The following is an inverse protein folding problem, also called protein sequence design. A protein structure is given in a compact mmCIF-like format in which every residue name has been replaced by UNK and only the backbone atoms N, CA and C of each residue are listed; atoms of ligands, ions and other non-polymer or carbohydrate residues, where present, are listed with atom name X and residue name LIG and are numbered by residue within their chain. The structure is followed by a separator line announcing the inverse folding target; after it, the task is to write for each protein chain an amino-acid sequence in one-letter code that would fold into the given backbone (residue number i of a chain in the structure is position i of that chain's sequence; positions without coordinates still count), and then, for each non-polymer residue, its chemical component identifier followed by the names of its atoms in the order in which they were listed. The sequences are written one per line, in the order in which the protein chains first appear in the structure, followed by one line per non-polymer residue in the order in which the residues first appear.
data_IF_001091981385
#
_entry.id   IF_001091981385
#
_cell.length_a   1.000
_cell.length_b   1.000
_cell.length_c   1.000
_cell.angle_alpha   90.00
_cell.angle_beta   90.00
_cell.angle_gamma   90.00
#
_symmetry.space_group_name_H-M   'P 1'
#
loop_
_entity.id
_entity.type
_entity.pdbx_description
1 polymer ?
#
# COMPACT_ATOMS: atom_id res chain seq x y z
N UNK A 1 -9.12 -3.95 -17.86
CA UNK A 1 -8.07 -5.07 -16.91
C UNK A 1 -7.46 -5.83 -17.91
N UNK A 2 -6.34 -5.92 -17.70
CA UNK A 2 -5.46 -6.07 -18.86
C UNK A 2 -5.97 -7.94 -18.96
N UNK A 3 -5.62 -8.63 -20.26
CA UNK A 3 -5.99 -10.03 -20.54
C UNK A 3 -5.31 -11.17 -19.40
N UNK A 4 -3.96 -10.98 -18.80
CA UNK A 4 -3.62 -11.72 -18.04
C UNK A 4 -3.72 -12.02 -16.73
N UNK A 5 -4.52 -10.85 -16.35
CA UNK A 5 -4.69 -10.58 -15.22
C UNK A 5 -6.15 -11.49 -14.28
N UNK A 6 -6.92 -11.55 -15.34
CA UNK A 6 -8.19 -12.21 -15.27
C UNK A 6 -7.91 -13.68 -14.85
N UNK A 7 -6.77 -14.33 -15.06
CA UNK A 7 -6.41 -15.37 -14.37
C UNK A 7 -6.14 -15.57 -13.14
N UNK A 8 -5.07 -14.56 -13.00
CA UNK A 8 -4.86 -14.42 -11.53
C UNK A 8 -5.80 -13.85 -10.16
N UNK A 9 -6.52 -13.10 -10.62
CA UNK A 9 -7.53 -12.65 -9.54
C UNK A 9 -8.55 -14.18 -9.37
N UNK A 10 -9.02 -14.67 -10.41
CA UNK A 10 -9.26 -15.72 -10.75
C UNK A 10 -8.94 -16.74 -9.64
N UNK A 11 -7.98 -17.32 -9.68
CA UNK A 11 -7.02 -17.93 -8.39
C UNK A 11 -6.85 -17.40 -7.45
N UNK A 12 -6.79 -16.37 -7.07
CA UNK A 12 -7.10 -15.89 -5.83
C UNK A 12 -8.41 -15.80 -5.36
N UNK A 13 -9.59 -15.46 -6.00
CA UNK A 13 -10.67 -15.40 -5.19
C UNK A 13 -10.91 -16.70 -5.02
N UNK A 14 -10.81 -18.06 -5.51
CA UNK A 14 -10.89 -19.29 -5.47
C UNK A 14 -9.74 -19.55 -4.26
N UNK A 15 -8.97 -19.24 -3.70
CA UNK A 15 -8.74 -19.25 -2.59
C UNK A 15 -8.86 -18.28 -1.33
N UNK A 16 -9.80 -17.69 -1.49
CA UNK A 16 -10.46 -16.51 -0.64
C UNK A 16 -9.84 -15.50 -0.29
N UNK A 17 -8.89 -15.35 -0.89
CA UNK A 17 -7.46 -14.38 -1.48
C UNK A 17 -8.35 -12.79 -1.88
N UNK A 18 -7.86 -11.66 -1.54
CA UNK A 18 -7.41 -10.63 -1.95
C UNK A 18 -7.01 -9.91 -2.93
N UNK A 19 -7.59 -9.19 -3.88
CA UNK A 19 -6.14 -8.87 -4.82
C UNK A 19 -7.14 -7.14 -4.97
N UNK A 20 -6.10 -6.71 -4.84
CA UNK A 20 -6.03 -4.95 -4.83
C UNK A 20 -4.89 -4.30 -6.30
N UNK A 21 -5.39 -3.72 -7.06
CA UNK A 21 -4.76 -2.77 -7.82
C UNK A 21 -5.13 -1.50 -7.79
N UNK A 22 -4.21 -0.74 -8.09
CA UNK A 22 -3.82 0.61 -8.07
C UNK A 22 -2.59 1.28 -9.44
N UNK A 23 -3.07 1.11 -10.12
CA UNK A 23 -2.28 1.56 -11.35
C UNK A 23 -1.45 0.35 -11.72
N UNK A 24 -0.12 0.88 -11.29
CA UNK A 24 0.70 -0.37 -11.65
C UNK A 24 1.66 -1.41 -9.49
N UNK A 25 0.77 -0.67 -9.01
CA UNK A 25 1.04 -1.22 -7.48
C UNK A 25 0.14 -2.44 -7.58
N UNK A 26 0.21 -4.06 -7.01
CA UNK A 26 -0.63 -4.73 -6.97
C UNK A 26 -0.67 -5.29 -5.17
N UNK A 27 -1.67 -5.58 -4.33
CA UNK A 27 -1.48 -6.02 -3.47
C UNK A 27 -2.13 -7.09 -3.24
N UNK A 28 -2.04 -8.39 -2.84
CA UNK A 28 -2.50 -9.70 -2.70
C UNK A 28 -2.65 -10.09 -1.59
N UNK A 29 -3.32 -11.03 -0.95
CA UNK A 29 -3.46 -12.01 0.06
C UNK A 29 -4.00 -13.05 -0.05
N UNK A 30 -3.29 -14.32 0.86
CA UNK A 30 -3.71 -15.72 0.19
C UNK A 30 -3.27 -16.29 0.80
N UNK A 31 -4.38 -17.65 1.05
CA UNK A 31 -4.28 -19.18 2.04
C UNK A 31 -3.05 -20.17 1.44
N UNK A 32 -2.34 -19.77 0.89
CA UNK A 32 -1.43 -20.76 0.23
C UNK A 32 -0.34 -20.78 1.15
N UNK A 33 0.41 -21.92 0.98
CA UNK A 33 1.60 -22.10 1.82
C UNK A 33 2.91 -21.21 1.04
N UNK A 34 3.69 -20.09 1.42
CA UNK A 34 5.08 -19.63 0.90
C UNK A 34 5.35 -20.47 -0.24
N UNK A 35 5.63 -21.14 -0.50
CA UNK A 35 6.00 -22.32 -1.09
C UNK A 35 5.40 -22.83 -2.17
N UNK A 36 4.47 -22.89 -1.60
CA UNK A 36 3.22 -22.94 -3.44
C UNK A 36 3.14 -21.54 -3.82
N UNK A 37 3.24 -20.22 -3.37
CA UNK A 37 3.40 -18.85 -3.95
C UNK A 37 4.69 -18.77 -4.92
N UNK A 38 5.35 -19.00 -4.06
CA UNK A 38 6.92 -18.60 -4.78
C UNK A 38 6.87 -19.22 -5.82
N UNK A 39 6.44 -20.75 -6.48
CA UNK A 39 6.27 -21.30 -7.33
C UNK A 39 5.28 -21.20 -8.50
N UNK A 40 4.15 -20.31 -7.91
CA UNK A 40 3.19 -19.61 -8.56
C UNK A 40 2.99 -18.06 -9.35
N UNK A 41 4.08 -17.05 -8.50
CA UNK A 41 4.62 -16.41 -8.57
C UNK A 41 5.71 -16.52 -9.95
N UNK A 42 6.64 -17.66 -9.94
CA UNK A 42 7.09 -17.92 -11.65
C UNK A 42 6.37 -17.92 -11.88
N UNK A 43 5.10 -18.78 -12.63
CA UNK A 43 4.19 -19.29 -12.92
C UNK A 43 3.18 -18.08 -13.09
N UNK A 44 2.90 -16.89 -13.41
CA UNK A 44 2.43 -16.30 -13.24
C UNK A 44 3.72 -14.97 -14.25
N UNK A 45 4.93 -14.83 -13.57
CA UNK A 45 5.99 -14.38 -14.33
C UNK A 45 6.38 -14.87 -15.95
N UNK A 46 5.65 -16.61 -16.03
CA UNK A 46 5.78 -17.27 -17.44
C UNK A 46 4.76 -16.58 -18.42
N UNK A 47 3.33 -16.32 -17.99
CA UNK A 47 2.28 -15.85 -18.47
C UNK A 47 2.35 -14.73 -19.70
N UNK A 48 3.29 -13.67 -19.25
CA UNK A 48 3.80 -12.63 -19.74
C UNK A 48 4.92 -12.47 -20.22
N UNK A 49 5.55 -12.85 -21.06
CA UNK A 49 7.30 -12.91 -21.19
C UNK A 49 8.01 -11.57 -21.47
N UNK A 50 7.18 -11.20 -22.02
CA UNK A 50 7.56 -9.74 -23.14
C UNK A 50 7.62 -8.45 -22.07
N UNK A 51 6.34 -8.06 -20.93
CA UNK A 51 6.04 -7.19 -20.81
C UNK A 51 6.13 -6.65 -19.33
N UNK A 52 5.66 -7.43 -18.59
CA UNK A 52 5.06 -7.50 -16.88
C UNK A 52 5.71 -8.06 -16.34
N UNK A 53 6.87 -7.75 -15.42
CA UNK A 53 7.23 -8.65 -14.06
C UNK A 53 6.45 -8.53 -12.63
N UNK A 54 5.96 -9.34 -12.48
CA UNK A 54 5.41 -9.67 -10.96
C UNK A 54 7.07 -9.30 -10.33
N UNK A 55 7.32 -8.89 -9.66
CA UNK A 55 8.79 -8.24 -8.38
C UNK A 55 8.02 -7.71 -7.11
N UNK A 56 7.98 -8.66 -6.23
CA UNK A 56 7.02 -8.21 -5.05
C UNK A 56 7.91 -8.90 -3.27
N UNK A 57 7.53 -8.43 -2.40
CA UNK A 57 7.70 -9.35 -1.18
C UNK A 57 6.67 -10.12 -0.43
N UNK A 58 7.65 -10.82 -0.05
CA UNK A 58 6.11 -11.68 0.51
C UNK A 58 6.84 -11.75 2.43
N UNK A 59 5.53 -11.11 3.13
CA UNK A 59 5.81 -11.35 4.62
C UNK A 59 4.45 -10.95 5.46
N UNK A 60 4.72 -11.01 6.02
CA UNK A 60 3.82 -10.08 7.69
C UNK A 60 3.25 -9.01 7.79
N UNK A 61 4.60 -8.33 7.26
CA UNK A 61 4.24 -6.42 6.79
C UNK A 61 4.80 -6.28 5.38
N UNK A 62 3.47 -5.62 4.92
CA UNK A 62 3.86 -4.59 3.25
C UNK A 62 3.59 -3.23 3.68
N UNK A 63 3.63 -2.65 2.47
CA UNK A 63 3.63 -1.01 2.51
C UNK A 63 3.05 -0.78 0.77
N UNK A 64 1.61 -0.46 0.79
CA UNK A 64 0.30 -0.46 0.02
C UNK A 64 0.36 1.03 -0.14
N UNK A 65 1.01 1.55 -1.67
CA UNK A 65 0.64 3.15 -1.31
C UNK A 65 1.06 4.17 -0.13
N UNK A 66 -0.48 4.61 0.85
CA UNK A 66 0.12 5.38 1.73
C UNK A 66 -0.31 4.53 2.80
N UNK A 67 -0.16 3.09 2.78
CA UNK A 67 -1.05 2.00 3.85
C UNK A 67 0.28 0.88 4.02
N UNK A 68 0.18 1.16 5.75
CA UNK A 68 1.64 -0.25 6.11
C UNK A 68 0.63 -0.93 6.43
N UNK A 69 0.60 -2.27 5.82
CA UNK A 69 -0.51 -3.45 6.35
C UNK A 69 0.23 -4.51 7.09
N UNK A 70 -0.40 -5.21 8.10
CA UNK A 70 0.16 -5.90 9.18
C UNK A 70 -0.77 -7.25 9.26
N UNK A 71 -0.70 -8.42 8.61
CA UNK A 71 -1.25 -9.17 8.92
C UNK A 71 -0.83 -9.63 10.69
N UNK A 72 -2.09 -9.77 11.12
CA UNK A 72 -1.64 -10.75 12.73
C UNK A 72 -3.20 -11.60 13.00
N UNK A 73 -2.48 -12.92 12.89
CA UNK A 73 -2.77 -14.10 12.75
C UNK A 73 -4.55 -14.50 12.46
N UNK A 74 -4.25 -13.37 10.91
CA UNK A 74 -5.41 -13.40 9.94
C UNK A 74 -6.44 -12.54 9.95
N UNK A 75 -5.81 -10.79 10.69
CA UNK A 75 -6.64 -10.23 10.97
C UNK A 75 -5.52 -8.93 10.01
N UNK A 76 -5.76 -8.43 9.09
CA UNK A 76 -5.50 -6.86 8.19
C UNK A 76 -5.56 -5.80 9.42
N UNK A 77 -4.50 -5.49 10.41
CA UNK A 77 -4.25 -4.13 10.21
C UNK A 77 -3.28 -3.39 9.90
N UNK A 78 -3.98 -1.63 9.52
CA UNK A 78 -3.70 -1.17 8.49
C UNK A 78 -3.30 0.47 9.76
N UNK A 79 -1.89 0.66 9.30
CA UNK A 79 -1.44 2.13 9.70
C UNK A 79 -0.70 2.49 9.02
N UNK A 80 -0.29 4.47 8.67
CA UNK A 80 -0.10 5.54 7.98
C UNK A 80 1.45 4.95 7.54
N UNK A 81 1.65 4.65 6.46
CA UNK A 81 2.92 4.40 5.95
C UNK A 81 3.70 5.88 6.11
N UNK A 82 5.04 5.70 6.12
CA UNK A 82 5.69 6.95 5.48
C UNK A 82 7.08 6.26 5.23
N UNK A 83 7.53 7.04 4.32
CA UNK A 83 8.57 6.31 3.89
C UNK A 83 9.78 6.36 4.45
N UNK A 84 11.27 5.90 4.15
CA UNK A 84 12.31 5.90 4.98
C UNK A 84 13.12 7.61 5.28
N UNK A 85 12.81 7.89 3.15
CA UNK A 85 12.88 9.63 3.42
C UNK A 85 12.28 10.92 3.87
N UNK A 86 11.09 10.00 5.14
CA UNK A 86 9.77 11.04 5.13
C UNK A 86 10.28 12.24 6.21
N UNK A 87 10.57 13.55 5.84
CA UNK A 87 10.47 14.66 7.05
C UNK A 87 9.15 15.02 7.45
N UNK A 88 9.23 15.55 8.47
CA UNK A 88 8.37 16.17 9.46
C UNK A 88 8.27 17.75 8.65
N UNK A 89 8.16 17.60 7.74
CA UNK A 89 8.72 19.24 6.45
C UNK A 89 6.92 19.41 5.87
N UNK A 90 6.05 20.31 6.70
CA UNK A 90 5.13 20.34 6.31
C UNK A 90 5.03 22.11 5.35
N UNK A 91 4.11 22.32 5.15
CA UNK A 91 4.15 23.87 4.21
C UNK A 91 4.26 24.78 5.79
N UNK A 92 5.54 25.45 5.60
CA UNK A 92 5.65 26.85 6.61
C UNK A 92 4.47 27.61 7.19
N UNK A 93 3.89 28.24 8.29
CA UNK A 93 2.69 28.79 8.73
C UNK A 93 3.47 30.34 8.31
N UNK A 94 4.63 30.76 8.45
CA UNK A 94 5.28 31.39 8.06
C UNK A 94 5.33 32.04 6.53
N UNK A 95 4.82 30.94 5.52
CA UNK A 95 4.96 30.98 4.43
C UNK A 95 4.21 32.22 3.59
N UNK A 96 4.05 32.48 2.46
CA UNK A 96 3.27 33.33 1.41
C UNK A 96 2.48 32.62 0.87
N UNK A 97 2.05 31.15 1.27
CA UNK A 97 0.99 30.91 1.02
C UNK A 97 -1.13 31.22 1.84
N UNK A 98 -1.90 31.15 0.95
CA UNK A 98 -2.84 31.14 1.63
C UNK A 98 -2.99 30.80 2.51
N UNK A 99 -3.89 31.59 3.52
CA UNK A 99 -4.29 30.84 5.04
C UNK A 99 -5.08 29.34 5.22
N UNK A 100 -5.62 29.55 4.01
CA UNK A 100 -7.31 28.08 4.50
C UNK A 100 -6.36 27.41 4.07
N UNK A 101 -4.96 27.19 2.84
CA UNK A 101 -4.25 26.00 2.81
C UNK A 101 -3.80 25.24 3.74
N UNK A 102 -2.56 26.48 4.47
CA UNK A 102 -2.03 26.30 5.96
C UNK A 102 -2.73 25.60 6.90
N UNK A 103 -3.88 26.46 7.02
CA UNK A 103 -4.93 25.90 8.25
C UNK A 103 -5.77 24.06 7.52
N UNK A 104 -5.86 24.21 6.13
CA UNK A 104 -5.94 22.51 6.20
C UNK A 104 -5.35 21.72 6.47
N UNK A 105 -3.82 21.75 6.40
CA UNK A 105 -2.85 20.85 6.60
C UNK A 105 -3.13 20.13 7.67
N UNK A 106 -3.45 20.35 8.84
CA UNK A 106 -3.93 20.05 9.82
C UNK A 106 -4.89 18.63 9.90
N UNK A 107 -5.84 19.42 9.25
CA UNK A 107 -7.06 18.43 9.35
C UNK A 107 -6.97 17.42 8.42
N UNK A 108 -6.20 17.52 7.13
CA UNK A 108 -6.17 16.62 6.08
C UNK A 108 -5.57 15.40 6.39
N UNK A 109 -4.29 15.78 7.37
CA UNK A 109 -3.91 14.62 8.16
C UNK A 109 -4.47 13.89 8.89
N UNK A 110 -5.32 14.62 9.77
CA UNK A 110 -5.70 13.69 11.38
C UNK A 110 -6.75 12.97 10.30
N UNK A 111 -7.12 13.63 9.28
CA UNK A 111 -8.78 12.55 8.11
C UNK A 111 -7.32 11.62 7.74
N UNK A 112 -6.28 11.33 7.43
CA UNK A 112 -5.69 10.67 6.89
C UNK A 112 -5.84 9.34 8.14
N UNK A 113 -5.03 10.00 9.00
CA UNK A 113 -4.78 8.76 10.12
C UNK A 113 -6.24 8.25 10.68
N UNK A 114 -7.05 9.03 10.60
CA UNK A 114 -8.40 8.42 11.07
C UNK A 114 -8.97 6.96 9.68
N UNK A 115 -8.93 7.32 8.57
CA UNK A 115 -9.18 6.16 7.51
C UNK A 115 -8.30 5.42 7.25
N UNK A 116 -7.04 5.01 7.62
CA UNK A 116 -6.07 4.55 7.31
C UNK A 116 -5.45 3.29 8.63
N UNK A 117 -5.77 4.26 9.93
CA UNK A 117 -5.52 3.20 11.04
C UNK A 117 -6.69 2.40 11.36
N UNK A 118 -6.23 1.18 11.12
CA UNK A 118 -7.23 0.22 12.33
C UNK A 118 -6.96 -0.31 13.42
N UNK A 119 -6.46 0.53 14.33
CA UNK A 119 -5.95 0.41 15.96
C UNK A 119 -6.01 2.00 16.62
N UNK A 120 -6.47 2.43 17.48
CA UNK A 120 -6.59 3.33 18.34
C UNK A 120 -5.07 4.00 18.55
N UNK A 121 -4.38 2.86 19.15
CA UNK A 121 -2.93 3.47 19.20
C UNK A 121 -1.60 3.72 18.36
N UNK A 122 -2.04 3.25 17.01
CA UNK A 122 -1.83 3.56 15.74
C UNK A 122 -2.13 5.45 15.77
N UNK A 123 -3.40 5.27 15.42
CA UNK A 123 -4.18 7.23 15.47
C UNK A 123 -3.98 7.40 16.20
N UNK A 124 -3.31 7.76 17.91
CA UNK A 124 -2.55 8.57 18.98
C UNK A 124 -1.35 8.55 18.47
N UNK A 125 -0.30 7.63 17.60
CA UNK A 125 1.05 7.69 17.26
C UNK A 125 1.11 8.90 16.46
N UNK A 126 0.35 8.62 14.92
CA UNK A 126 0.11 9.73 13.96
C UNK A 126 -0.45 11.04 14.53
N UNK A 127 -1.14 11.33 15.00
CA UNK A 127 -1.58 12.31 15.86
C UNK A 127 -0.28 13.26 16.49
N UNK A 128 0.13 12.40 16.86
CA UNK A 128 1.45 12.95 17.96
C UNK A 128 2.34 13.41 16.98
N UNK A 129 3.03 12.46 16.24
CA UNK A 129 3.77 13.18 15.09
C UNK A 129 3.81 14.25 14.22
N UNK A 130 2.04 14.28 13.95
CA UNK A 130 1.88 15.24 13.47
C UNK A 130 1.87 16.85 13.98
N UNK A 131 1.62 16.52 15.27
CA UNK A 131 1.70 17.82 16.29
C UNK A 131 2.93 18.12 16.57
N UNK A 132 4.15 17.14 16.67
CA UNK A 132 5.30 17.49 16.24
C UNK A 132 5.96 18.03 15.23
N UNK A 133 5.36 17.72 13.67
CA UNK A 133 5.66 18.19 12.51
C UNK A 133 5.58 20.06 12.76
N UNK A 134 3.53 19.81 13.22
CA UNK A 134 3.06 21.46 13.06
C UNK A 134 4.18 22.05 13.67
N UNK A 135 4.40 21.56 14.89
CA UNK A 135 5.14 22.76 16.02
C UNK A 135 6.89 23.09 14.95
N UNK A 136 7.33 22.28 14.62
CA UNK A 136 8.98 22.46 13.79
C UNK A 136 8.07 23.20 12.40
N UNK A 137 7.36 23.39 12.07
CA UNK A 137 6.82 24.08 10.86
C UNK A 137 6.16 25.29 11.33
N UNK A 138 6.23 25.84 12.34
CA UNK A 138 5.71 27.53 13.38
C UNK A 138 4.00 27.69 13.18
N UNK A 139 3.42 26.44 13.07
CA UNK A 139 2.33 26.61 13.09
C UNK A 139 1.58 26.53 14.62
N UNK A 140 0.70 27.69 14.55
CA UNK A 140 0.10 28.67 16.37
C UNK A 140 -0.52 27.36 17.25
N UNK A 141 0.33 27.06 18.53
CA UNK A 141 -0.25 26.35 19.39
C UNK A 141 -1.65 26.17 19.97
N UNK A 142 -2.82 27.08 19.66
CA UNK A 142 -4.04 27.05 20.02
C UNK A 142 -4.76 26.21 18.65
N UNK A 143 -4.13 26.24 17.14
CA UNK A 143 -4.72 25.70 16.27
C UNK A 143 -3.88 24.66 16.25
N UNK A 144 -3.16 23.84 16.63
CA UNK A 144 -2.93 22.50 17.08
C UNK A 144 -3.35 21.93 17.78
N UNK A 145 -4.12 22.30 18.99
CA UNK A 145 -4.53 22.01 20.30
C UNK A 145 -6.01 22.03 19.96
N UNK A 146 -6.76 22.88 19.43
CA UNK A 146 -8.18 22.85 18.84
C UNK A 146 -8.32 22.34 17.41
N UNK A 147 -7.44 22.37 16.95
CA UNK A 147 -7.87 21.07 15.62
C UNK A 147 -7.65 19.54 16.14
N UNK A 148 -6.92 19.36 16.80
CA UNK A 148 -6.75 18.19 17.49
C UNK A 148 -7.84 17.63 18.94
N UNK A 149 -8.54 18.67 19.43
CA UNK A 149 -9.68 18.69 20.38
C UNK A 149 -11.11 18.79 20.38
N UNK A 150 -11.24 19.92 19.25
CA UNK A 150 -12.39 19.80 18.48
C UNK A 150 -12.99 18.93 17.56
N UNK A 151 -11.97 18.01 16.93
CA UNK A 151 -12.59 16.89 16.57
C UNK A 151 -12.37 15.86 17.67
N UNK A 152 -12.64 15.41 18.59
CA UNK A 152 -13.10 14.18 19.72
C UNK A 152 -14.80 13.97 18.79
N UNK A 153 -14.02 12.80 18.11
CA UNK A 153 -14.68 12.24 16.57
C UNK A 153 -16.52 12.73 17.28
N UNK A 154 -16.53 13.12 16.12
CA UNK A 154 -18.20 13.78 16.31
C UNK A 154 -18.85 12.70 15.38
N UNK A 155 -18.97 11.80 16.33
CA UNK A 155 -20.65 10.73 16.11
C UNK A 155 -20.71 9.95 15.29
N UNK A 156 -19.69 9.42 14.59
CA UNK A 156 -19.59 8.78 13.97
C UNK A 156 -18.88 7.54 14.38
N UNK A 157 -19.24 6.52 14.87
CA UNK A 157 -18.58 4.71 15.86
C UNK A 157 -16.88 5.14 15.36
N UNK A 158 -15.69 5.58 15.81
CA UNK A 158 -14.94 5.12 15.80
C UNK A 158 -14.59 3.93 15.34
N UNK A 159 -15.11 2.93 13.78
CA UNK A 159 -15.27 1.80 13.55
C UNK A 159 -13.71 1.19 13.26
N UNK A 160 -12.81 1.50 14.01
CA UNK A 160 -11.53 0.89 14.14
C UNK A 160 -12.13 -0.92 13.99
N UNK A 161 -12.40 -1.22 12.61
CA UNK A 161 -13.15 -2.45 11.95
C UNK A 161 -11.91 -2.94 11.72
N UNK A 162 -10.68 -3.01 11.59
CA UNK A 162 -9.73 -3.86 10.90
C UNK A 162 -10.39 -4.40 9.88
N UNK A 163 -9.39 -4.16 8.18
CA UNK A 163 -10.11 -4.33 7.11
C UNK A 163 -10.61 -5.94 7.09
N UNK A 164 -11.91 -5.93 7.42
CA UNK A 164 -13.00 -7.39 7.44
C UNK A 164 -13.09 -7.11 5.91
N UNK A 165 -12.88 -8.18 5.62
CA UNK A 165 -12.99 -8.03 3.91
C UNK A 165 -14.12 -9.25 3.50
N UNK A 166 -15.27 -8.23 4.15
CA UNK A 166 -16.39 -9.33 3.34
C UNK A 166 -16.94 -9.53 2.04
N UNK A 167 -16.62 -10.58 1.10
CA UNK A 167 -16.74 -10.49 -0.09
C UNK A 167 -18.50 -10.59 0.03
N UNK A 168 -19.35 -9.19 -0.93
CA UNK A 168 -20.81 -8.95 -0.75
C UNK A 168 -21.42 -10.12 -1.20
N UNK A 169 -22.37 -11.00 -0.21
CA UNK A 169 -23.65 -11.37 -0.35
C UNK A 169 -24.22 -10.83 0.51
N UNK A 170 -25.25 -9.85 0.59
CA UNK A 170 -26.45 -9.64 1.81
C UNK A 170 -27.05 -10.87 2.53
N UNK A 171 -26.43 -10.97 2.75
CA UNK A 171 -26.87 -12.78 3.97
C UNK A 171 -25.75 -13.85 4.83
N UNK A 172 -24.69 -13.57 4.12
CA UNK A 172 -23.32 -14.34 4.81
C UNK A 172 -21.92 -13.69 5.33
N UNK A 173 -22.15 -13.50 6.42
CA UNK A 173 -20.48 -13.18 6.93
C UNK A 173 -19.74 -13.94 7.04
N UNK A 174 -19.26 -14.54 5.67
CA UNK A 174 -18.00 -15.18 5.33
C UNK A 174 -16.82 -14.42 5.90
N UNK A 175 -16.19 -14.68 7.04
CA UNK A 175 -14.75 -13.76 6.79
C UNK A 175 -13.92 -14.46 6.41
N UNK A 176 -13.63 -13.50 5.55
CA UNK A 176 -12.03 -13.99 4.95
C UNK A 176 -11.23 -13.74 5.65
N UNK A 177 -10.76 -15.30 6.59
CA UNK A 177 -9.83 -15.53 7.92
C UNK A 177 -8.49 -15.65 6.69
N UNK A 178 -7.53 -15.19 6.82
CA UNK A 178 -6.04 -14.95 5.99
C UNK A 178 -5.34 -15.84 6.78
N UNK A 179 -5.61 -17.24 6.91
CA UNK A 179 -5.11 -18.16 8.06
C UNK A 179 -3.61 -18.90 7.66
N UNK A 180 -2.80 -18.34 6.38
CA UNK A 180 -1.41 -18.25 6.19
C UNK A 180 -0.79 -17.24 6.01
N UNK A 181 0.34 -17.10 6.33
CA UNK A 181 0.87 -15.41 6.86
C UNK A 181 1.52 -14.84 5.42
N UNK A 182 0.85 -14.63 4.29
CA UNK A 182 1.29 -14.25 3.10
C UNK A 182 0.58 -12.88 2.73
N UNK A 183 1.14 -11.84 3.25
CA UNK A 183 1.03 -10.60 2.64
C UNK A 183 1.78 -9.94 1.55
N UNK A 184 1.01 -9.84 0.02
CA UNK A 184 1.98 -9.79 -1.09
C UNK A 184 1.98 -8.31 -1.66
N UNK A 185 2.66 -7.83 -1.90
CA UNK A 185 3.07 -6.12 -3.12
C UNK A 185 3.51 -6.59 -3.84
N UNK A 186 3.33 -6.78 -5.10
CA UNK A 186 4.04 -6.24 -6.50
C UNK A 186 3.65 -4.73 -6.79
N UNK A 187 4.54 -4.61 -7.47
CA UNK A 187 5.11 -3.58 -8.50
C UNK A 187 5.15 -3.98 -9.81
N UNK A 188 5.21 -3.36 -11.09
CA UNK A 188 5.12 -3.86 -12.29
C UNK A 188 6.30 -3.32 -12.78
N UNK A 189 7.14 -4.38 -13.11
CA UNK A 189 8.97 -3.94 -13.76
C UNK A 189 8.00 -4.10 -14.92
N UNK A 190 8.31 -2.88 -15.55
CA UNK A 190 9.13 -3.31 -17.53
C UNK A 190 10.05 -3.74 -17.60
N UNK A 191 10.15 -4.47 -18.36
CA UNK A 191 11.38 -4.84 -18.90
C UNK A 191 11.75 -3.59 -20.44
N UNK A 192 13.13 -2.77 -19.98
CA UNK A 192 13.18 -2.36 -20.84
C UNK A 192 13.82 -2.53 -22.09
N UNK A 193 13.69 -3.10 -23.15
CA UNK A 193 13.60 -4.10 -24.03
C UNK A 193 15.37 -3.01 -24.59
N UNK A 194 16.38 -3.32 -24.39
CA UNK A 194 17.69 -3.33 -24.65
C UNK A 194 17.65 -3.28 -26.46
N UNK A 195 17.96 -2.09 -27.11
CA UNK A 195 17.98 -2.68 -28.64
C UNK A 195 18.87 -3.24 -28.77
N UNK A 196 18.15 -4.71 -29.42
CA UNK A 196 19.15 -5.17 -30.31
C UNK A 196 20.81 -5.04 -30.92
N UNK A 197 21.56 -5.25 -29.98
CA UNK A 197 23.04 -5.05 -30.61
C UNK A 197 23.04 -5.92 -31.54
N UNK A 198 23.10 -6.00 -32.73
CA UNK A 198 23.49 -5.81 -34.47
C UNK A 198 24.72 -7.60 -33.81
N UNK A 199 25.00 -8.54 -34.11
CA UNK A 199 25.70 -9.74 -34.29
C UNK A 199 26.55 -9.13 -35.37
N UNK A 200 27.88 -9.00 -34.77
CA UNK A 200 29.24 -8.57 -35.64
C UNK A 200 29.34 -9.69 -36.36
N UNK A 201 29.54 -9.36 -37.75
CA UNK A 201 29.47 -10.93 -38.62
C UNK A 201 30.83 -11.39 -38.41
N UNK A 202 31.55 -12.24 -38.42
CA UNK A 202 32.76 -13.10 -38.19
C UNK A 202 33.55 -12.92 -39.88
N UNK A 203 34.42 -11.97 -39.96
CA UNK A 203 35.45 -11.75 -40.90
C UNK A 203 36.55 -13.16 -40.75
N UNK A 204 36.05 -14.23 -41.30
CA UNK A 204 37.16 -14.95 -41.08
C UNK A 204 36.91 -15.89 -41.89
N UNK A 205 38.05 -15.84 -43.15
CA UNK A 205 38.27 -16.53 -43.89
C UNK A 205 39.83 -16.69 -44.16
N UNK A 206 40.83 -17.53 -44.11
CA UNK A 206 41.76 -18.32 -44.77
C UNK A 206 41.56 -19.13 -44.87
N UNK A 207 42.52 -19.41 -46.53
CA UNK A 207 44.01 -19.51 -46.87
C UNK A 207 43.79 -19.53 -48.77
N UNK A 208 44.87 -19.14 -49.18
CA UNK A 208 46.20 -19.69 -49.38
C UNK A 208 47.31 -18.51 -49.77
#
# INVERSE_FOLDING_TARGET
MFFFQRNIVKQISNSNGLYIRYIDDIFITINWPTQHLSKQIDRWNKFDVINIKLKGQVGYTTNFLDLKIENKSGVLFTEVYHKPSYELYYLPFNSIHPIHMKKNIPFEMLIRAIKYCSAFEAHLYEREKLRMALLLNKYPVPTTQNNLAEKRPITRKFLAKPLIISTGYPGTVDQIRITEDCVLQFSYASTSISKQQQPEVPLGIKIQ
#
